data_IF_391369594316
#
_entry.id   IF_391369594316
#
_cell.length_a   1.000
_cell.length_b   1.000
_cell.length_c   1.000
_cell.angle_alpha   90.00
_cell.angle_beta   90.00
_cell.angle_gamma   90.00
#
_symmetry.space_group_name_H-M   'P 1'
#
loop_
_entity.id
_entity.type
_entity.pdbx_description
1 polymer ?
#
# COMPACT_ATOMS: atom_id res chain seq x y z
N UNK A 1 -10.19 -13.09 9.40
CA UNK A 1 -9.21 -12.64 8.44
C UNK A 1 -9.66 -12.91 6.75
N UNK A 2 -9.81 -14.22 6.57
CA UNK A 2 -10.42 -14.82 5.16
C UNK A 2 -11.55 -14.00 4.89
N UNK A 3 -12.75 -13.98 5.78
CA UNK A 3 -13.78 -13.26 5.27
C UNK A 3 -13.99 -11.82 5.19
N UNK A 4 -12.32 -10.99 5.52
CA UNK A 4 -12.75 -10.04 5.26
C UNK A 4 -12.28 -9.63 4.04
N UNK A 5 -11.44 -10.32 3.49
CA UNK A 5 -10.73 -10.11 2.09
C UNK A 5 -12.25 -10.56 1.18
N UNK A 6 -12.72 -11.93 1.39
CA UNK A 6 -13.51 -12.19 0.31
C UNK A 6 -14.80 -11.43 0.51
N UNK A 7 -14.67 -10.82 1.26
CA UNK A 7 -16.26 -9.93 1.42
C UNK A 7 -15.63 -8.11 0.76
N UNK A 8 -14.74 -8.03 0.85
CA UNK A 8 -14.44 -7.19 0.38
C UNK A 8 -14.48 -7.19 -1.21
N UNK A 9 -13.53 -8.28 -1.64
CA UNK A 9 -13.56 -8.99 -2.97
C UNK A 9 -15.02 -8.88 -3.47
N UNK A 10 -16.20 -8.91 -3.10
CA UNK A 10 -17.87 -9.03 -3.41
C UNK A 10 -18.29 -8.07 -3.40
N UNK A 11 -18.01 -7.19 -2.33
CA UNK A 11 -18.77 -5.58 -2.16
C UNK A 11 -17.68 -4.54 -3.27
N UNK A 12 -16.73 -4.84 -3.60
CA UNK A 12 -15.79 -4.00 -4.93
C UNK A 12 -15.58 -5.04 -5.82
N UNK A 13 -16.21 -5.39 -6.77
CA UNK A 13 -16.01 -6.28 -8.07
C UNK A 13 -15.34 -5.69 -8.74
N UNK A 14 -14.95 -4.16 -9.13
CA UNK A 14 -14.03 -3.33 -10.07
C UNK A 14 -12.51 -3.96 -9.40
N UNK A 15 -12.08 -4.06 -8.24
CA UNK A 15 -10.70 -4.48 -7.62
C UNK A 15 -10.81 -5.73 -7.42
N UNK A 16 -9.76 -5.81 -8.48
CA UNK A 16 -9.07 -7.22 -8.23
C UNK A 16 -8.20 -7.28 -6.70
N UNK A 17 -7.62 -8.39 -6.21
CA UNK A 17 -6.77 -8.89 -5.02
C UNK A 17 -6.04 -8.31 -5.44
N UNK A 18 -5.10 -7.23 -4.71
CA UNK A 18 -3.89 -7.09 -4.78
C UNK A 18 -3.18 -7.56 -3.22
N UNK A 19 -1.81 -8.12 -3.88
CA UNK A 19 -0.92 -8.36 -2.78
C UNK A 19 -0.25 -7.24 -2.19
N UNK A 20 -0.47 -7.75 -0.62
CA UNK A 20 -0.45 -6.52 0.55
C UNK A 20 -1.68 -6.58 1.03
N UNK A 21 -2.80 -6.47 0.30
CA UNK A 21 -3.85 -6.14 0.94
C UNK A 21 -4.30 -7.30 2.14
N UNK A 22 -3.79 -8.21 1.88
CA UNK A 22 -4.06 -9.00 3.29
C UNK A 22 -3.13 -8.73 4.83
N UNK A 23 -2.18 -7.96 4.25
CA UNK A 23 -1.22 -7.20 5.50
C UNK A 23 -2.01 -6.30 6.54
N UNK A 24 -2.98 -5.49 5.53
CA UNK A 24 -4.04 -4.09 6.04
C UNK A 24 -4.82 -5.00 6.76
N UNK A 25 -5.93 -6.22 6.00
CA UNK A 25 -6.76 -6.84 6.63
C UNK A 25 -6.03 -7.63 8.10
N UNK A 26 -4.92 -8.20 7.71
CA UNK A 26 -4.29 -9.19 9.09
C UNK A 26 -4.02 -7.91 10.47
N UNK A 27 -3.28 -6.36 10.32
CA UNK A 27 -3.65 -5.88 11.13
C UNK A 27 -4.38 -5.24 11.61
N UNK A 28 -5.75 -5.00 11.15
CA UNK A 28 -6.90 -4.44 11.46
C UNK A 28 -7.60 -5.29 12.41
N UNK A 29 -7.50 -6.70 12.05
CA UNK A 29 -7.78 -7.20 12.43
C UNK A 29 -7.38 -8.46 13.92
N UNK A 30 -5.90 -8.26 14.16
CA UNK A 30 -5.16 -8.17 15.25
C UNK A 30 -5.49 -7.21 16.45
N UNK A 31 -5.92 -5.77 15.70
CA UNK A 31 -6.09 -4.69 16.80
C UNK A 31 -7.81 -4.89 17.19
N UNK A 32 -8.39 -4.88 16.15
CA UNK A 32 -9.77 -4.84 16.76
C UNK A 32 -10.06 -6.05 16.62
N UNK A 33 -9.62 -7.47 16.40
CA UNK A 33 -10.61 -8.94 17.25
C UNK A 33 -11.83 -9.37 16.61
N UNK A 34 -12.85 -8.29 15.31
CA UNK A 34 -14.23 -8.23 15.30
C UNK A 34 -13.76 -7.94 13.67
N UNK A 35 -13.96 -9.53 12.77
CA UNK A 35 -14.31 -9.20 11.59
C UNK A 35 -15.11 -8.44 10.98
N UNK A 36 -16.61 -8.06 11.65
CA UNK A 36 -16.95 -6.73 10.78
C UNK A 36 -16.48 -5.51 11.19
N UNK A 37 -16.07 -5.00 12.35
CA UNK A 37 -15.25 -3.46 12.29
C UNK A 37 -14.11 -3.89 11.86
N UNK A 38 -13.21 -4.70 11.41
CA UNK A 38 -11.90 -4.46 10.69
C UNK A 38 -12.39 -4.51 9.19
N UNK A 39 -13.41 -4.84 8.57
CA UNK A 39 -13.70 -4.86 7.73
C UNK A 39 -14.51 -3.21 7.26
N UNK A 40 -15.17 -2.77 8.19
CA UNK A 40 -15.68 -1.39 7.92
C UNK A 40 -14.37 -0.63 8.04
N UNK A 41 -13.68 -0.76 8.99
CA UNK A 41 -12.22 -0.04 8.53
C UNK A 41 -11.28 0.13 7.71
N UNK A 42 -10.94 -0.92 6.85
CA UNK A 42 -10.09 -1.63 6.02
C UNK A 42 -11.14 -0.54 4.82
N UNK A 43 -12.50 -0.89 4.79
CA UNK A 43 -13.14 -0.18 2.98
C UNK A 43 -13.18 1.07 3.79
N UNK A 44 -13.02 1.77 4.83
CA UNK A 44 -13.08 3.45 4.75
C UNK A 44 -11.70 3.95 4.76
N UNK A 45 -10.99 2.93 5.23
CA UNK A 45 -9.23 3.37 4.41
C UNK A 45 -8.87 3.60 3.36
N UNK A 46 -9.55 2.60 2.56
CA UNK A 46 -8.82 2.65 1.31
C UNK A 46 -10.26 3.32 0.31
N UNK A 47 -11.22 3.76 0.98
CA UNK A 47 -11.95 4.72 0.02
C UNK A 47 -11.60 6.32 0.32
N UNK A 48 -11.20 6.38 2.38
CA UNK A 48 -10.65 8.05 2.21
C UNK A 48 -9.27 8.49 1.54
N UNK A 49 -8.68 7.54 1.67
CA UNK A 49 -7.32 7.69 1.03
C UNK A 49 -6.81 7.23 -0.08
N UNK A 50 -8.29 7.14 -0.90
CA UNK A 50 -8.21 6.85 -2.61
C UNK A 50 -7.32 5.55 -3.12
N UNK A 51 -6.91 4.78 -2.37
CA UNK A 51 -6.17 3.50 -1.88
C UNK A 51 -6.35 2.47 -3.62
N UNK A 52 -7.53 2.71 -3.87
CA UNK A 52 -8.28 1.60 -4.57
C UNK A 52 -6.95 2.39 -6.12
N UNK A 53 -6.92 3.18 -6.46
CA UNK A 53 -5.84 3.80 -7.74
C UNK A 53 -4.64 3.27 -7.43
N UNK A 54 -3.65 2.52 -5.81
CA UNK A 54 -2.98 2.21 -5.72
C UNK A 54 -3.03 0.77 -6.07
N UNK A 55 -4.17 0.08 -5.98
CA UNK A 55 -4.59 -1.11 -5.91
C UNK A 55 -4.94 -1.68 -7.66
N UNK A 56 -5.02 -0.87 -8.52
CA UNK A 56 -5.19 -1.18 -9.89
C UNK A 56 -4.20 -1.72 -10.20
N UNK A 57 -4.44 -2.84 -11.47
CA UNK A 57 -3.48 -3.16 -12.15
C UNK A 57 -2.38 -2.33 -13.01
N UNK A 58 -2.53 -1.14 -13.08
CA UNK A 58 -1.26 -0.52 -13.89
C UNK A 58 -0.56 0.10 -12.59
N UNK A 59 -0.90 0.10 -11.36
CA UNK A 59 -0.10 0.65 -10.37
C UNK A 59 0.25 2.01 -10.77
N UNK A 60 -0.57 3.23 -11.12
CA UNK A 60 -0.22 4.54 -11.49
C UNK A 60 -0.33 5.24 -10.43
N UNK A 61 -0.68 5.06 -8.81
CA UNK A 61 -0.24 5.58 -7.76
C UNK A 61 0.37 5.41 -7.30
N UNK A 62 1.36 4.24 -7.48
CA UNK A 62 2.08 3.22 -6.56
C UNK A 62 3.31 4.10 -7.80
N UNK A 63 3.36 4.24 -8.83
CA UNK A 63 4.61 5.07 -9.95
C UNK A 63 4.59 6.13 -9.38
N UNK A 64 3.84 7.13 -9.31
CA UNK A 64 3.88 8.30 -8.25
C UNK A 64 4.62 8.41 -7.16
N UNK A 65 3.84 7.62 -6.52
CA UNK A 65 4.76 7.35 -4.84
C UNK A 65 6.30 6.81 -4.76
N UNK A 66 6.66 6.59 -5.22
CA UNK A 66 8.25 6.01 -6.02
C UNK A 66 8.78 7.44 -6.71
N UNK A 67 8.13 8.10 -7.44
CA UNK A 67 8.82 9.40 -7.45
C UNK A 67 8.84 10.55 -6.78
N UNK A 68 7.68 10.40 -6.25
CA UNK A 68 7.57 11.12 -4.74
C UNK A 68 8.60 10.73 -3.70
N UNK A 69 9.03 9.79 -3.35
CA UNK A 69 9.68 9.40 -2.34
C UNK A 69 11.57 9.43 -2.96
N UNK A 70 11.77 9.26 -4.52
CA UNK A 70 13.10 9.74 -4.87
C UNK A 70 13.05 11.03 -4.47
N UNK A 71 12.29 12.18 -5.13
CA UNK A 71 12.35 13.42 -4.50
C UNK A 71 12.28 13.73 -3.13
N UNK A 72 11.44 13.28 -2.28
CA UNK A 72 11.74 13.63 -0.84
C UNK A 72 13.69 13.32 -0.48
N UNK A 73 13.97 11.96 -0.86
CA UNK A 73 15.28 11.55 -0.25
C UNK A 73 16.27 12.23 -0.93
N UNK A 74 16.01 12.87 -1.92
CA UNK A 74 16.73 14.06 -2.91
C UNK A 74 17.23 15.21 -2.02
N UNK A 75 16.10 15.37 -1.15
CA UNK A 75 16.12 17.13 -1.17
C UNK A 75 16.48 16.68 0.19
N UNK A 76 15.96 15.91 1.27
CA UNK A 76 15.96 15.47 2.51
C UNK A 76 17.62 14.66 3.05
N UNK A 77 17.78 13.83 2.44
CA UNK A 77 18.80 13.19 2.25
C UNK A 77 19.81 12.84 1.43
N UNK A 78 20.56 14.40 0.71
CA UNK A 78 21.16 14.12 -0.57
C UNK A 78 22.19 12.89 -0.29
N UNK A 79 23.27 12.97 0.53
CA UNK A 79 24.08 12.13 0.07
C UNK A 79 23.76 10.41 0.01
N UNK A 80 22.75 9.92 0.60
CA UNK A 80 22.09 9.25 0.45
C UNK A 80 21.47 8.63 -1.03
N UNK A 81 20.92 9.59 -1.22
CA UNK A 81 19.99 9.78 -2.58
C UNK A 81 21.73 9.61 -3.70
N UNK A 82 22.73 10.03 -3.52
CA UNK A 82 23.72 10.09 -4.83
C UNK A 82 24.32 8.55 -4.29
N UNK A 83 24.38 7.82 -2.85
CA UNK A 83 24.64 6.54 -2.76
C UNK A 83 23.80 5.50 -3.36
N UNK A 84 22.89 5.64 -4.06
CA UNK A 84 21.54 4.87 -4.03
C UNK A 84 21.47 5.12 -5.71
N UNK A 85 21.92 5.97 -6.19
CA UNK A 85 21.94 5.93 -7.49
C UNK A 85 23.13 5.89 -8.26
N UNK A 86 24.49 5.77 -7.45
CA UNK A 86 25.92 5.58 -7.60
C UNK A 86 25.66 3.49 -8.17
N UNK A 87 25.27 3.12 -6.86
CA UNK A 87 24.74 1.64 -6.72
C UNK A 87 23.58 0.95 -7.60
N UNK A 88 23.05 1.97 -8.84
CA UNK A 88 21.85 1.69 -9.15
C UNK A 88 20.88 1.22 -8.65
N UNK A 89 20.39 1.69 -7.45
CA UNK A 89 19.40 1.30 -6.67
C UNK A 89 18.12 1.96 -6.77
N UNK A 90 17.43 1.70 -7.30
CA UNK A 90 15.86 2.09 -7.28
C UNK A 90 15.28 2.53 -6.13
N UNK A 91 14.69 3.57 -5.67
CA UNK A 91 13.81 3.33 -4.81
C UNK A 91 12.22 2.69 -4.98
N UNK A 92 11.65 2.14 -6.19
CA UNK A 92 10.84 0.92 -6.28
C UNK A 92 11.61 -0.41 -5.77
N UNK A 93 12.56 -0.66 -5.52
CA UNK A 93 12.98 -2.06 -4.73
C UNK A 93 12.83 -1.89 -3.60
N UNK A 94 12.38 -1.09 -2.55
CA UNK A 94 12.30 -1.62 -1.32
C UNK A 94 11.42 -0.53 -0.64
N UNK A 95 10.34 0.09 -1.26
CA UNK A 95 9.43 0.95 -1.13
C UNK A 95 7.84 0.15 -1.63
N UNK A 96 8.25 -0.50 -2.34
CA UNK A 96 7.04 -0.80 -2.93
C UNK A 96 5.76 -1.53 -1.89
N UNK A 97 6.39 -2.68 -1.22
CA UNK A 97 6.05 -3.34 -0.11
C UNK A 97 5.22 -2.12 0.84
N UNK A 98 6.38 -1.25 1.29
CA UNK A 98 5.21 0.09 2.36
C UNK A 98 4.24 0.60 1.59
N UNK A 99 4.31 0.69 0.72
CA UNK A 99 3.35 1.65 0.05
C UNK A 99 1.52 0.71 0.02
N UNK A 100 1.88 -0.34 -0.48
CA UNK A 100 1.36 -1.63 -0.71
C UNK A 100 0.47 -2.00 0.21
N UNK A 101 1.35 -2.19 1.42
CA UNK A 101 1.02 -2.49 2.79
C UNK A 101 0.51 -1.85 3.55
N UNK A 102 0.30 0.02 3.44
CA UNK A 102 0.25 1.11 4.20
C UNK A 102 1.65 0.73 5.61
N UNK A 103 2.99 0.45 5.31
CA UNK A 103 4.01 0.29 6.41
C UNK A 103 3.46 -0.80 7.66
N UNK A 104 2.39 -1.81 7.10
CA UNK A 104 2.37 -2.47 8.29
C UNK A 104 3.11 -4.14 7.65
#
# INVERSE_FOLDING_TARGET
>A
MRKILYTYAVVNPELDYCQGMNFIAGFLYLFFQDEALSFAVMRQVINVFELSTLFNTELPMLKLNFYRLDRLISILLPDLHSHLKEESVNSSYFSSSYFITLFT
#
